data_IF_951663824993
#
_entry.id   IF_951663824993
#
_cell.length_a   1.000
_cell.length_b   1.000
_cell.length_c   1.000
_cell.angle_alpha   90.00
_cell.angle_beta   90.00
_cell.angle_gamma   90.00
#
_symmetry.space_group_name_H-M   'P 1'
#
loop_
_entity.id
_entity.type
_entity.pdbx_description
1 polymer ?
#
# COMPACT_ATOMS: atom_id res chain seq x y z
N UNK A 1 14.33 -1.02 27.75
CA UNK A 1 14.33 0.35 28.21
C UNK A 1 12.30 0.50 27.43
N UNK A 2 11.16 0.83 28.14
CA UNK A 2 10.02 1.03 27.86
C UNK A 2 9.83 3.27 27.64
N UNK A 3 10.27 3.64 26.65
CA UNK A 3 10.41 5.35 27.26
C UNK A 3 9.01 5.39 25.99
N UNK A 4 8.42 5.05 25.99
CA UNK A 4 7.31 6.14 25.20
C UNK A 4 6.20 6.55 26.20
N UNK A 5 6.51 7.67 25.61
CA UNK A 5 5.56 9.16 26.50
C UNK A 5 4.30 8.47 27.02
N UNK A 6 4.47 8.75 28.26
CA UNK A 6 3.18 8.77 29.10
C UNK A 6 2.10 9.31 27.67
N UNK A 7 0.98 8.52 28.02
CA UNK A 7 -0.22 9.10 27.38
C UNK A 7 -0.73 11.29 28.22
N UNK A 8 -1.09 11.95 26.65
CA UNK A 8 -1.69 12.86 27.40
C UNK A 8 -2.51 13.16 26.91
N UNK A 9 -3.63 12.90 27.81
CA UNK A 9 -5.14 13.26 27.01
C UNK A 9 -5.32 14.75 26.35
N UNK A 10 -4.43 15.76 26.93
CA UNK A 10 -4.40 17.49 26.41
C UNK A 10 -4.36 17.87 24.73
N UNK A 11 -3.77 16.72 24.40
CA UNK A 11 -3.40 16.68 22.53
C UNK A 11 -4.51 16.43 21.98
N UNK A 12 -5.60 14.93 22.99
CA UNK A 12 -6.27 14.50 22.18
C UNK A 12 -7.75 15.86 21.29
N UNK A 13 -7.79 16.87 21.31
CA UNK A 13 -8.79 17.42 20.54
C UNK A 13 -7.79 18.43 19.93
N UNK A 14 -6.44 18.95 20.15
CA UNK A 14 -5.94 18.92 19.03
C UNK A 14 -5.40 18.23 17.71
N UNK A 15 -5.61 16.76 18.05
CA UNK A 15 -5.36 15.77 17.07
C UNK A 15 -6.92 15.23 16.27
N UNK A 16 -7.61 15.80 16.98
CA UNK A 16 -8.88 16.02 16.48
C UNK A 16 -9.04 16.66 15.69
N UNK A 17 -8.99 17.77 15.74
CA UNK A 17 -9.25 19.17 14.96
C UNK A 17 -8.41 19.21 13.81
N UNK A 18 -7.25 18.90 13.68
CA UNK A 18 -6.66 18.30 12.69
C UNK A 18 -6.61 17.12 11.59
N UNK A 19 -7.42 16.36 12.27
CA UNK A 19 -7.71 15.08 11.04
C UNK A 19 -8.85 15.75 10.74
N UNK A 20 -10.10 16.42 11.38
CA UNK A 20 -11.33 16.70 10.86
C UNK A 20 -10.85 17.27 9.57
N UNK A 21 -9.73 19.18 10.21
CA UNK A 21 -9.88 19.60 9.13
C UNK A 21 -8.72 18.97 8.12
N UNK A 22 -8.08 18.24 7.59
CA UNK A 22 -7.66 17.54 7.01
C UNK A 22 -8.68 16.15 6.11
N UNK A 23 -9.58 16.11 6.66
CA UNK A 23 -10.76 15.32 5.88
C UNK A 23 -11.36 15.61 5.49
N UNK A 24 -11.80 17.30 5.35
CA UNK A 24 -12.79 17.72 4.65
C UNK A 24 -12.75 17.52 3.19
N UNK A 25 -13.98 17.25 2.70
CA UNK A 25 -13.89 16.58 1.08
C UNK A 25 -13.46 15.69 0.80
N UNK A 26 -12.97 14.84 2.14
CA UNK A 26 -12.57 13.05 1.84
C UNK A 26 -13.95 12.48 1.56
N UNK A 27 -14.07 11.20 0.93
CA UNK A 27 -15.47 10.46 1.20
C UNK A 27 -14.34 9.10 1.66
N UNK A 28 -15.56 8.78 2.76
CA UNK A 28 -14.74 7.62 3.45
C UNK A 28 -15.25 6.21 3.06
N UNK A 29 -15.41 5.24 2.55
CA UNK A 29 -15.92 4.32 2.25
C UNK A 29 -15.70 2.79 2.75
N UNK A 30 -16.74 2.16 3.44
CA UNK A 30 -16.16 0.69 4.18
C UNK A 30 -16.70 -0.50 3.13
N UNK A 31 -16.12 -0.26 1.87
CA UNK A 31 -16.41 -2.11 0.93
C UNK A 31 -15.26 -2.74 0.51
N UNK A 32 -15.50 -3.46 -0.33
CA UNK A 32 -14.39 -4.27 -1.11
C UNK A 32 -13.69 -3.63 -2.01
N UNK A 33 -12.41 -3.64 -2.02
CA UNK A 33 -11.44 -2.88 -2.39
C UNK A 33 -12.29 -2.30 -3.80
N UNK A 34 -12.57 -3.48 -4.70
CA UNK A 34 -12.68 -3.38 -6.10
C UNK A 34 -14.09 -2.79 -6.29
N UNK A 35 -14.89 -2.64 -5.34
CA UNK A 35 -16.35 -1.63 -5.73
C UNK A 35 -15.77 -0.60 -5.81
N UNK A 36 -15.08 -0.27 -4.11
CA UNK A 36 -14.18 1.42 -4.64
C UNK A 36 -13.81 1.72 -5.97
N UNK A 37 -12.56 1.38 -6.47
CA UNK A 37 -11.88 1.36 -7.38
C UNK A 37 -12.85 1.66 -8.55
N UNK A 38 -13.68 0.54 -8.71
CA UNK A 38 -14.76 0.57 -10.10
C UNK A 38 -14.96 2.02 -9.90
N UNK A 39 -16.16 2.56 -8.77
CA UNK A 39 -16.85 3.54 -8.62
C UNK A 39 -16.36 4.96 -8.82
N UNK A 40 -14.85 4.76 -8.33
CA UNK A 40 -13.93 5.79 -8.80
C UNK A 40 -13.06 6.45 -10.04
N UNK A 41 -13.07 4.92 -11.27
CA UNK A 41 -11.85 4.77 -12.21
C UNK A 41 -12.91 5.76 -13.15
N UNK A 42 -11.48 6.53 -13.46
CA UNK A 42 -11.57 7.84 -14.61
C UNK A 42 -10.81 8.12 -14.75
N UNK A 43 -10.87 9.21 -15.86
CA UNK A 43 -9.47 9.10 -17.12
C UNK A 43 -8.66 10.36 -15.86
N UNK A 44 -9.29 11.15 -15.63
CA UNK A 44 -8.66 11.96 -13.94
C UNK A 44 -7.97 11.45 -13.14
N UNK A 45 -8.83 9.99 -12.48
CA UNK A 45 -8.17 9.35 -11.06
C UNK A 45 -7.01 8.98 -11.18
N UNK A 46 -6.20 9.90 -9.95
CA UNK A 46 -5.37 8.86 -9.39
C UNK A 46 -5.58 7.72 -8.35
N UNK A 47 -4.95 6.81 -8.31
CA UNK A 47 -5.04 5.81 -7.19
C UNK A 47 -3.91 5.86 -7.10
N UNK A 48 -4.08 5.22 -5.42
CA UNK A 48 -2.57 4.53 -4.83
C UNK A 48 -3.17 3.50 -3.84
N UNK A 49 -2.60 2.33 -4.02
CA UNK A 49 -2.75 1.00 -4.01
C UNK A 49 -1.56 0.87 -2.76
N UNK A 50 -1.98 0.09 -1.76
CA UNK A 50 -0.70 -0.18 -0.39
C UNK A 50 -1.96 -1.61 0.09
N UNK A 51 -1.97 -2.66 -0.40
CA UNK A 51 -2.36 -3.84 -0.15
C UNK A 51 -1.10 -4.54 1.10
N UNK A 52 -1.96 -5.61 1.61
CA UNK A 52 -0.97 -6.00 2.44
C UNK A 52 0.35 -6.99 1.61
N UNK A 53 1.25 -7.04 2.35
CA UNK A 53 2.51 -7.12 1.76
C UNK A 53 2.54 -8.79 1.20
N UNK A 54 3.09 -9.34 0.41
CA UNK A 54 3.03 -10.60 0.21
C UNK A 54 4.18 -11.21 1.06
N UNK A 55 3.28 -12.45 1.41
CA UNK A 55 4.13 -13.61 2.54
C UNK A 55 5.25 -12.35 3.67
N UNK A 56 4.37 -11.33 3.85
CA UNK A 56 5.25 -10.53 5.02
C UNK A 56 4.22 -10.85 6.37
N UNK A 57 4.95 -11.07 7.11
CA UNK A 57 4.62 -11.74 8.77
C UNK A 57 3.53 -10.61 9.46
N UNK A 58 2.59 -10.95 10.12
CA UNK A 58 1.60 -9.43 10.93
C UNK A 58 0.30 -8.84 9.88
N UNK A 59 -0.06 -9.60 8.42
CA UNK A 59 -1.26 -9.07 8.04
C UNK A 59 -2.02 -10.52 8.05
N UNK A 60 -3.47 -10.27 8.35
CA UNK A 60 -4.48 -10.99 8.68
C UNK A 60 -4.90 -11.76 6.96
N UNK A 61 -4.94 -13.37 7.08
CA UNK A 61 -4.76 -13.89 6.19
C UNK A 61 -6.01 -13.99 4.96
N UNK A 62 -7.08 -12.46 5.15
CA UNK A 62 -8.14 -12.23 4.45
C UNK A 62 -7.94 -11.75 2.72
N UNK A 63 -6.16 -11.11 2.87
CA UNK A 63 -5.98 -11.03 0.77
C UNK A 63 -4.90 -11.95 0.59
N UNK A 64 -5.51 -13.21 -0.04
CA UNK A 64 -4.94 -14.04 -0.89
C UNK A 64 -4.29 -13.86 -1.90
N UNK A 65 -3.70 -14.64 -2.87
CA UNK A 65 -3.12 -14.27 -4.34
C UNK A 65 -3.91 -13.73 -4.96
N UNK A 66 -5.21 -14.10 -5.10
CA UNK A 66 -6.29 -14.25 -6.12
C UNK A 66 -6.77 -12.51 -5.79
N UNK A 67 -6.46 -12.36 -4.64
CA UNK A 67 -6.87 -10.53 -4.93
C UNK A 67 -5.27 -9.78 -5.19
N UNK A 68 -3.97 -10.49 -5.62
CA UNK A 68 -2.88 -9.32 -6.47
C UNK A 68 -3.36 -10.07 -7.95
N UNK A 69 -3.91 -10.78 -8.16
CA UNK A 69 -4.61 -11.67 -9.71
C UNK A 69 -5.28 -10.21 -9.59
N UNK A 70 -6.54 -10.14 -8.78
CA UNK A 70 -7.58 -9.02 -9.21
C UNK A 70 -6.57 -7.48 -9.70
N UNK A 71 -6.07 -7.43 -8.74
CA UNK A 71 -5.25 -5.95 -8.60
C UNK A 71 -4.66 -5.89 -10.26
N UNK A 72 -3.73 -6.81 -10.17
CA UNK A 72 -2.85 -6.84 -11.67
C UNK A 72 -3.95 -6.52 -12.69
N UNK A 73 -5.26 -7.32 -12.91
CA UNK A 73 -6.02 -7.27 -13.80
C UNK A 73 -6.56 -5.67 -13.52
N UNK A 74 -7.00 -5.43 -12.45
CA UNK A 74 -7.69 -3.81 -12.24
C UNK A 74 -6.65 -2.99 -12.75
N UNK A 75 -5.69 -2.76 -12.35
CA UNK A 75 -4.44 -2.17 -12.75
C UNK A 75 -4.57 -1.86 -14.68
N UNK A 76 -4.64 -2.97 -15.32
CA UNK A 76 -4.45 -2.67 -16.74
C UNK A 76 -5.88 -2.60 -17.17
N UNK A 77 -7.03 -2.81 -16.50
CA UNK A 77 -8.22 -2.16 -17.55
C UNK A 77 -8.29 -0.80 -17.00
N UNK A 78 -7.58 0.02 -16.12
CA UNK A 78 -8.13 0.96 -15.43
C UNK A 78 -7.90 2.40 -16.62
N UNK A 79 -8.83 3.20 -16.70
CA UNK A 79 -9.00 4.48 -17.12
C UNK A 79 -7.57 5.54 -16.31
N UNK A 80 -8.09 5.36 -15.17
CA UNK A 80 -6.85 6.46 -14.37
C UNK A 80 -5.53 5.82 -14.27
N UNK A 81 -4.47 6.39 -13.41
CA UNK A 81 -3.41 5.84 -13.31
C UNK A 81 -3.74 5.35 -11.76
N UNK A 82 -2.81 4.18 -11.77
CA UNK A 82 -2.37 3.30 -10.33
C UNK A 82 -1.10 3.18 -9.97
N UNK A 83 -0.83 3.53 -9.15
CA UNK A 83 0.48 3.50 -7.56
C UNK A 83 0.09 2.71 -7.43
N UNK A 84 0.87 1.09 -7.43
CA UNK A 84 1.42 0.57 -6.19
C UNK A 84 2.85 -0.22 -5.74
N UNK A 85 2.16 0.32 -3.89
CA UNK A 85 3.68 0.05 -3.34
C UNK A 85 3.28 -1.24 -2.80
N UNK A 86 4.69 -2.25 -2.65
CA UNK A 86 4.52 -3.52 -2.48
C UNK A 86 6.08 -3.92 -2.06
N UNK A 87 6.55 -5.39 -1.49
CA UNK A 87 7.63 -6.01 -1.41
C UNK A 87 8.16 -6.34 -2.57
N UNK A 88 9.38 -6.15 -2.38
CA UNK A 88 10.17 -6.98 -3.66
C UNK A 88 10.35 -8.35 -3.58
N UNK A 89 9.36 -9.07 -4.30
CA UNK A 89 9.66 -10.50 -4.05
C UNK A 89 9.24 -11.26 -5.50
N UNK A 90 9.83 -12.28 -6.14
CA UNK A 90 9.54 -12.85 -6.92
C UNK A 90 8.35 -13.65 -7.74
N UNK A 91 7.30 -13.46 -7.08
CA UNK A 91 5.68 -13.52 -7.52
C UNK A 91 5.23 -12.57 -7.98
N UNK A 92 5.52 -11.80 -7.40
CA UNK A 92 4.75 -9.85 -7.24
C UNK A 92 5.10 -9.79 -8.79
N UNK A 93 6.88 -9.86 -8.81
CA UNK A 93 8.00 -9.28 -9.79
C UNK A 93 6.87 -9.98 -11.51
N UNK A 94 6.93 -11.55 -11.08
CA UNK A 94 6.31 -12.36 -12.17
C UNK A 94 4.85 -11.93 -12.81
N UNK A 95 3.79 -11.51 -11.43
CA UNK A 95 2.16 -11.17 -11.77
C UNK A 95 2.39 -9.55 -12.40
N UNK A 96 3.08 -8.80 -11.84
CA UNK A 96 2.96 -7.03 -12.64
C UNK A 96 4.07 -6.93 -13.36
N UNK A 97 4.73 -8.32 -14.53
CA UNK A 97 5.86 -7.95 -15.25
C UNK A 97 5.64 -6.52 -15.92
N UNK A 98 4.32 -6.72 -16.80
CA UNK A 98 4.12 -6.06 -17.90
C UNK A 98 4.25 -4.73 -17.62
N UNK A 99 3.90 -4.29 -15.88
CA UNK A 99 4.12 -2.87 -16.01
C UNK A 99 5.08 -2.32 -15.29
N UNK A 100 5.34 -0.89 -15.44
CA UNK A 100 6.52 -0.28 -14.99
C UNK A 100 7.01 -0.22 -13.53
N UNK A 101 8.35 -1.17 -13.36
CA UNK A 101 8.49 -1.57 -12.11
C UNK A 101 9.36 -0.73 -11.38
N UNK A 102 9.67 -0.01 -10.59
CA UNK A 102 10.76 0.38 -10.02
C UNK A 102 10.88 -0.10 -8.77
N UNK A 103 12.45 -0.39 -8.48
CA UNK A 103 13.03 -0.56 -7.13
C UNK A 103 13.52 0.04 -6.47
N UNK A 104 12.75 0.10 -5.14
CA UNK A 104 13.71 1.11 -3.81
C UNK A 104 14.24 0.48 -2.98
N UNK A 105 15.79 0.90 -2.80
CA UNK A 105 16.69 0.35 -1.83
C UNK A 105 16.19 0.80 -0.66
N UNK A 106 15.41 -0.08 0.02
CA UNK A 106 15.60 0.35 1.42
C UNK A 106 16.56 0.34 2.01
N UNK A 107 17.36 1.09 2.79
CA UNK A 107 19.15 0.34 3.61
C UNK A 107 18.52 0.37 4.69
N UNK A 108 18.15 -1.39 5.15
CA UNK A 108 17.93 -1.91 6.16
C UNK A 108 19.31 -1.80 6.97
N UNK A 109 19.93 -0.73 7.27
CA UNK A 109 20.74 -1.16 8.19
C UNK A 109 20.42 -1.87 9.73
N UNK A 110 19.73 -2.85 9.76
CA UNK A 110 19.33 -3.97 10.47
C UNK A 110 19.99 -5.28 10.52
N UNK A 111 21.15 -5.27 11.17
CA UNK A 111 21.65 -6.94 11.62
C UNK A 111 22.95 -7.54 10.87
N UNK A 112 23.91 -7.63 11.41
CA UNK A 112 25.25 -7.82 10.85
C UNK A 112 25.00 -9.80 10.68
N UNK A 113 24.21 -9.83 9.59
CA UNK A 113 24.44 -11.36 9.14
C UNK A 113 24.24 -11.78 7.67
N UNK A 114 25.34 -12.17 6.77
CA UNK A 114 25.79 -12.26 5.44
C UNK A 114 24.32 -13.04 4.95
N UNK A 115 23.59 -13.63 5.34
CA UNK A 115 22.23 -14.16 4.27
C UNK A 115 20.91 -13.87 4.93
N UNK A 116 20.85 -12.63 5.12
CA UNK A 116 19.43 -12.08 5.09
C UNK A 116 18.75 -11.21 3.79
N UNK A 117 17.45 -12.02 3.51
CA UNK A 117 17.16 -11.87 2.11
C UNK A 117 16.26 -9.89 1.88
N UNK A 118 17.20 -9.56 0.81
CA UNK A 118 17.08 -8.49 0.82
C UNK A 118 15.35 -7.62 0.38
N UNK A 119 14.64 -7.25 1.68
CA UNK A 119 13.59 -6.53 1.86
C UNK A 119 13.55 -5.55 0.65
N UNK A 120 13.33 -5.49 -0.68
CA UNK A 120 13.59 -3.87 -1.36
C UNK A 120 12.05 -3.69 -1.13
N UNK A 121 11.18 -2.41 -2.01
CA UNK A 121 10.26 -2.32 -2.12
C UNK A 121 10.51 -1.79 -3.41
N UNK A 122 8.66 -2.27 -4.22
CA UNK A 122 8.32 -2.03 -5.38
C UNK A 122 7.98 -1.39 -5.81
N UNK A 123 7.55 -0.14 -6.49
CA UNK A 123 6.61 0.99 -6.91
C UNK A 123 6.42 0.29 -8.00
N UNK A 124 5.20 0.39 -8.46
CA UNK A 124 4.29 -0.26 -9.75
C UNK A 124 3.64 0.29 -10.38
N UNK A 125 3.59 1.19 -11.55
CA UNK A 125 2.57 2.05 -12.17
C UNK A 125 2.39 1.38 -13.58
N UNK A 126 0.89 1.68 -13.75
CA UNK A 126 0.72 1.44 -15.09
C UNK A 126 0.60 2.62 -16.39
N UNK A 127 1.48 3.11 -16.32
CA UNK A 127 2.11 4.32 -17.30
C UNK A 127 3.30 4.56 -17.27
#
# INVERSE_FOLDING_TARGET
ATTSKAWDASQVEAKLKAAKDRLKGVYIENESWERCFKRYDREHTFFYADPPYWQTAGYDSAFDWSQYELLAKAMSESKGKVMLSINDHPDIRALFKDFRITQLELTYTVGRDKSGKTSGELVICNW
#
